data_IF_827344231041
#
_entry.id   IF_827344231041
#
_cell.length_a   1.000
_cell.length_b   1.000
_cell.length_c   1.000
_cell.angle_alpha   90.00
_cell.angle_beta   90.00
_cell.angle_gamma   90.00
#
_symmetry.space_group_name_H-M   'P 1'
#
loop_
_entity.id
_entity.type
_entity.pdbx_description
1 polymer ?
#
# COMPACT_ATOMS: atom_id res chain seq x y z
N UNK A 1 -63.73 -29.22 -34.24
CA UNK A 1 -62.83 -28.55 -35.22
C UNK A 1 -62.03 -27.86 -34.01
N UNK A 2 -60.84 -28.04 -34.98
CA UNK A 2 -59.43 -27.47 -34.63
C UNK A 2 -58.69 -28.05 -33.68
N UNK A 3 -58.06 -28.94 -33.47
CA UNK A 3 -56.86 -28.73 -32.72
C UNK A 3 -55.61 -27.64 -32.74
N UNK A 4 -55.12 -27.72 -31.87
CA UNK A 4 -54.02 -26.68 -31.93
C UNK A 4 -52.57 -27.34 -30.77
N UNK A 5 -51.48 -28.11 -31.34
CA UNK A 5 -50.41 -27.88 -31.77
C UNK A 5 -49.31 -27.26 -30.64
N UNK A 6 -48.78 -27.99 -29.89
CA UNK A 6 -47.03 -27.43 -29.60
C UNK A 6 -46.56 -27.41 -30.58
N UNK A 7 -46.01 -26.01 -30.30
CA UNK A 7 -44.75 -25.46 -31.78
C UNK A 7 -43.76 -25.20 -30.55
N UNK A 8 -42.35 -26.12 -30.32
CA UNK A 8 -41.36 -26.05 -30.25
C UNK A 8 -40.60 -24.69 -30.60
N UNK A 9 -40.25 -23.80 -29.66
CA UNK A 9 -39.25 -22.84 -29.82
C UNK A 9 -38.00 -23.56 -30.22
N UNK A 10 -37.15 -23.72 -30.92
CA UNK A 10 -36.07 -24.12 -31.07
C UNK A 10 -35.04 -22.57 -31.31
N UNK A 11 -33.93 -22.71 -30.40
CA UNK A 11 -32.86 -21.61 -29.60
C UNK A 11 -31.97 -21.58 -31.33
N UNK A 12 -31.99 -20.97 -32.17
CA UNK A 12 -31.00 -20.73 -33.37
C UNK A 12 -29.71 -20.18 -32.79
N UNK A 13 -28.64 -20.99 -32.37
CA UNK A 13 -27.05 -21.08 -32.12
C UNK A 13 -26.98 -20.25 -33.54
N UNK A 14 -26.72 -18.46 -33.33
CA UNK A 14 -25.85 -18.05 -34.55
C UNK A 14 -24.85 -17.57 -33.84
N UNK A 15 -24.11 -18.56 -34.64
CA UNK A 15 -22.30 -18.23 -34.77
C UNK A 15 -22.01 -16.77 -35.84
N UNK A 16 -21.75 -15.89 -35.05
CA UNK A 16 -21.71 -14.27 -35.61
C UNK A 16 -20.23 -14.69 -34.98
N UNK A 17 -19.27 -14.63 -36.76
CA UNK A 17 -18.30 -14.73 -36.80
C UNK A 17 -17.79 -13.76 -36.22
N UNK A 18 -16.87 -12.83 -34.91
CA UNK A 18 -16.25 -11.90 -34.80
C UNK A 18 -14.88 -11.74 -35.60
N UNK A 19 -14.55 -10.92 -36.86
CA UNK A 19 -13.70 -10.32 -37.43
C UNK A 19 -12.52 -9.96 -36.56
N UNK A 20 -11.33 -10.37 -36.68
CA UNK A 20 -10.22 -9.90 -36.39
C UNK A 20 -9.76 -8.63 -36.63
N UNK A 21 -9.82 -7.22 -36.22
CA UNK A 21 -9.47 -6.28 -36.38
C UNK A 21 -8.55 -6.06 -35.33
N UNK A 22 -7.42 -6.08 -36.02
CA UNK A 22 -6.13 -5.85 -35.82
C UNK A 22 -6.02 -4.02 -35.56
N UNK A 23 -5.77 -3.40 -34.23
CA UNK A 23 -5.83 -2.31 -34.12
C UNK A 23 -5.41 -2.27 -32.71
N UNK A 24 -4.09 -2.08 -32.30
CA UNK A 24 -3.88 -2.34 -30.87
C UNK A 24 -4.23 -1.80 -29.86
N UNK A 25 -5.16 -2.20 -29.20
CA UNK A 25 -5.80 -1.85 -27.94
C UNK A 25 -4.59 -2.62 -26.55
N UNK A 26 -4.28 -1.50 -25.99
CA UNK A 26 -3.61 -2.32 -24.93
C UNK A 26 -4.22 -2.81 -23.41
N UNK A 27 -3.62 -3.97 -22.91
CA UNK A 27 -4.57 -4.48 -21.92
C UNK A 27 -5.25 -3.67 -20.85
N UNK A 28 -6.40 -4.28 -20.25
CA UNK A 28 -6.28 -3.39 -19.64
C UNK A 28 -5.80 -2.89 -17.94
N UNK A 29 -4.39 -3.93 -17.88
CA UNK A 29 -3.15 -3.96 -16.73
C UNK A 29 -2.56 -2.61 -17.60
N UNK A 30 -2.33 -2.92 -18.87
CA UNK A 30 -1.38 -1.84 -19.21
C UNK A 30 -1.60 -0.05 -19.47
N UNK A 31 -2.86 -0.18 -19.72
CA UNK A 31 -3.96 0.91 -19.31
C UNK A 31 -3.83 1.37 -17.56
N UNK A 32 -4.01 0.60 -17.13
CA UNK A 32 -4.13 1.19 -15.12
C UNK A 32 -2.46 1.38 -15.23
N UNK A 33 -1.41 0.74 -15.48
CA UNK A 33 0.09 0.77 -15.50
C UNK A 33 0.31 2.69 -15.64
N UNK A 34 -0.01 2.48 -17.16
CA UNK A 34 -0.15 4.09 -16.99
C UNK A 34 -0.57 5.41 -16.52
N UNK A 35 -1.78 4.73 -16.37
CA UNK A 35 -2.39 5.78 -15.46
C UNK A 35 -2.36 6.41 -13.93
N UNK A 36 -1.55 4.79 -13.07
CA UNK A 36 -1.07 4.97 -11.92
C UNK A 36 0.06 5.82 -12.43
N UNK A 37 1.01 5.38 -13.22
CA UNK A 37 2.51 5.79 -12.83
C UNK A 37 2.68 7.38 -13.71
N UNK A 38 1.58 8.08 -14.36
CA UNK A 38 1.43 9.58 -14.89
C UNK A 38 0.98 10.16 -13.06
N UNK A 39 -0.03 8.97 -12.81
CA UNK A 39 -0.12 10.33 -11.11
C UNK A 39 0.37 10.01 -9.98
N UNK A 40 1.63 9.08 -10.44
CA UNK A 40 2.09 9.17 -8.85
C UNK A 40 3.86 9.49 -8.72
N UNK A 41 4.13 9.12 -10.42
CA UNK A 41 5.79 8.87 -10.37
C UNK A 41 6.47 9.83 -11.71
N UNK A 42 5.66 10.08 -12.61
CA UNK A 42 5.89 10.96 -13.60
C UNK A 42 6.63 12.49 -13.28
N UNK A 43 5.68 13.23 -12.22
CA UNK A 43 6.51 14.22 -11.10
C UNK A 43 8.08 13.97 -11.48
N UNK A 44 8.32 12.73 -10.63
CA UNK A 44 9.76 12.91 -10.60
C UNK A 44 10.36 11.68 -11.51
N UNK A 45 9.92 10.70 -12.36
CA UNK A 45 11.00 10.27 -13.74
C UNK A 45 10.87 10.29 -14.94
N UNK A 46 9.56 11.43 -15.22
CA UNK A 46 9.01 12.00 -16.58
C UNK A 46 8.05 11.50 -17.17
N UNK A 47 7.07 11.75 -18.11
CA UNK A 47 6.37 11.04 -18.65
C UNK A 47 6.82 9.80 -19.81
N UNK A 48 7.59 9.87 -19.77
CA UNK A 48 8.49 8.97 -20.65
C UNK A 48 9.49 8.41 -20.24
N UNK A 49 10.24 8.65 -19.05
CA UNK A 49 10.66 7.91 -17.75
C UNK A 49 12.32 8.48 -18.06
N UNK A 50 12.25 8.90 -18.95
CA UNK A 50 13.72 9.60 -18.89
C UNK A 50 14.40 10.66 -17.64
N UNK A 51 15.63 11.18 -16.88
CA UNK A 51 15.81 11.43 -17.20
C UNK A 51 15.96 13.18 -17.46
N UNK A 52 15.74 14.03 -16.06
CA UNK A 52 14.99 15.45 -16.30
C UNK A 52 13.97 16.12 -16.82
N UNK A 53 13.23 14.68 -17.51
CA UNK A 53 11.62 14.94 -17.72
C UNK A 53 10.50 15.56 -16.31
N UNK A 54 10.73 14.80 -15.62
CA UNK A 54 9.95 14.85 -14.03
C UNK A 54 10.05 16.49 -13.64
N UNK A 55 8.95 17.07 -13.52
CA UNK A 55 8.93 18.27 -13.13
C UNK A 55 8.99 18.71 -11.66
N UNK A 56 9.63 17.46 -11.15
CA UNK A 56 10.47 18.01 -9.67
C UNK A 56 12.05 17.43 -9.78
N UNK A 57 12.61 17.17 -10.86
CA UNK A 57 13.69 16.63 -11.09
C UNK A 57 15.00 18.02 -10.55
N UNK A 58 14.92 19.09 -11.05
CA UNK A 58 15.97 20.02 -10.48
C UNK A 58 16.08 20.12 -9.65
N UNK A 59 14.48 19.84 -8.69
CA UNK A 59 14.78 20.45 -6.87
C UNK A 59 15.09 19.24 -6.13
N UNK A 60 15.16 17.96 -6.73
CA UNK A 60 15.60 17.13 -6.08
C UNK A 60 17.18 17.06 -5.69
N UNK A 61 17.65 16.64 -4.65
CA UNK A 61 18.97 16.64 -4.25
C UNK A 61 19.16 14.94 -4.94
N UNK A 62 20.73 14.84 -4.86
CA UNK A 62 21.26 13.65 -5.36
C UNK A 62 21.14 12.98 -4.26
N UNK A 63 21.44 11.23 -4.40
CA UNK A 63 21.26 10.62 -6.38
C UNK A 63 19.41 10.90 -6.70
N UNK A 64 19.28 11.14 -7.70
CA UNK A 64 18.78 11.64 -8.38
C UNK A 64 17.89 10.37 -8.66
N UNK A 65 16.50 10.70 -8.99
CA UNK A 65 15.79 9.04 -9.94
C UNK A 65 16.41 8.61 -10.90
N UNK A 66 16.09 7.34 -10.93
CA UNK A 66 16.91 6.31 -12.31
C UNK A 66 16.70 6.79 -13.32
N UNK A 67 16.80 6.63 -14.88
CA UNK A 67 16.43 6.79 -16.49
C UNK A 67 15.79 5.35 -16.13
N UNK A 68 14.01 5.41 -16.13
CA UNK A 68 13.25 4.13 -16.16
C UNK A 68 13.34 3.51 -17.97
N UNK A 69 13.90 4.57 -18.86
CA UNK A 69 13.60 4.30 -20.18
C UNK A 69 15.20 3.32 -21.05
N UNK A 70 16.06 3.77 -19.78
CA UNK A 70 17.12 3.27 -20.18
C UNK A 70 17.30 1.69 -20.04
N UNK A 71 17.00 1.36 -21.85
CA UNK A 71 16.88 -0.43 -21.73
C UNK A 71 18.36 -1.42 -21.11
N UNK A 72 19.38 -0.72 -21.49
CA UNK A 72 20.64 -1.48 -20.57
C UNK A 72 20.80 -1.23 -19.39
N UNK A 73 20.42 -0.53 -18.23
CA UNK A 73 20.63 -0.63 -17.37
C UNK A 73 18.57 -1.13 -16.44
N UNK A 74 17.80 -0.64 -16.96
CA UNK A 74 16.42 -1.20 -16.18
C UNK A 74 16.14 -2.84 -17.03
N UNK A 75 16.93 -2.84 -17.97
CA UNK A 75 16.46 -4.57 -18.49
C UNK A 75 17.84 -5.64 -17.46
N UNK A 76 17.88 -5.39 -16.47
CA UNK A 76 19.33 -5.97 -15.59
C UNK A 76 18.25 -6.56 -14.06
N UNK A 77 17.49 -5.33 -14.01
CA UNK A 77 16.28 -5.91 -13.04
C UNK A 77 15.07 -7.15 -13.33
N UNK A 78 15.04 -7.39 -12.48
CA UNK A 78 13.47 -8.97 -12.84
C UNK A 78 12.80 -7.89 -12.46
N UNK A 79 11.33 -8.07 -12.63
CA UNK A 79 10.11 -7.69 -12.76
C UNK A 79 10.11 -7.67 -11.16
N UNK A 80 10.32 -8.41 -10.32
CA UNK A 80 10.37 -8.92 -8.97
C UNK A 80 10.84 -7.55 -8.07
N UNK A 81 12.15 -7.74 -8.55
CA UNK A 81 13.39 -6.27 -8.01
C UNK A 81 12.52 -4.92 -8.09
N UNK A 82 11.86 -4.31 -9.62
CA UNK A 82 10.54 -3.44 -9.78
C UNK A 82 10.22 -3.23 -8.82
N UNK A 83 9.35 -4.36 -8.83
CA UNK A 83 7.98 -4.28 -7.64
C UNK A 83 8.45 -3.92 -6.40
N UNK A 84 9.67 -4.97 -5.89
CA UNK A 84 9.86 -4.60 -4.39
C UNK A 84 10.89 -3.27 -4.18
N UNK A 85 10.83 -2.71 -5.13
CA UNK A 85 11.47 -1.76 -5.13
C UNK A 85 10.25 -0.56 -5.10
N UNK A 86 9.09 -0.95 -5.72
CA UNK A 86 8.08 0.05 -5.73
C UNK A 86 7.43 0.04 -4.26
N UNK A 87 7.13 -1.57 -3.56
CA UNK A 87 6.55 -1.82 -2.32
C UNK A 87 7.34 -1.92 -1.00
N UNK A 88 8.90 -1.38 -1.41
CA UNK A 88 9.64 -1.55 0.03
C UNK A 88 8.74 -0.48 1.13
N UNK A 89 9.29 -0.84 2.14
CA UNK A 89 9.32 0.22 3.25
C UNK A 89 9.98 1.52 3.22
N UNK A 90 9.90 3.03 4.09
CA UNK A 90 10.58 4.03 3.85
C UNK A 90 11.89 3.72 4.37
N UNK A 91 13.18 3.94 3.73
CA UNK A 91 14.23 3.72 4.33
C UNK A 91 14.81 5.04 5.30
N UNK A 92 15.31 4.82 6.09
CA UNK A 92 16.07 5.88 7.14
C UNK A 92 17.85 6.21 6.58
N UNK A 93 17.83 7.29 6.33
CA UNK A 93 18.62 7.69 5.80
C UNK A 93 19.62 8.29 6.77
N UNK A 94 19.55 8.67 7.33
CA UNK A 94 20.67 8.75 9.02
C UNK A 94 21.77 8.40 9.05
N UNK A 95 22.76 8.90 9.10
CA UNK A 95 24.14 8.12 9.10
C UNK A 95 24.50 7.69 10.38
N UNK A 96 24.06 8.03 11.57
CA UNK A 96 23.99 7.52 13.04
C UNK A 96 23.62 6.16 13.21
N UNK A 97 22.11 6.06 12.28
CA UNK A 97 20.96 5.04 13.35
C UNK A 97 20.07 4.57 12.04
N UNK A 98 20.44 5.06 10.28
CA UNK A 98 20.10 4.20 9.67
C UNK A 98 20.33 3.45 8.95
N UNK A 99 18.61 2.84 7.50
CA UNK A 99 19.23 1.88 7.09
C UNK A 99 20.45 1.21 5.99
N UNK A 100 20.98 0.40 6.38
CA UNK A 100 21.80 0.07 4.71
C UNK A 100 21.47 0.19 4.09
N UNK A 101 21.81 0.87 2.89
CA UNK A 101 21.60 1.58 1.85
C UNK A 101 22.43 1.05 0.82
N UNK A 102 22.49 0.08 0.06
CA UNK A 102 23.43 -0.47 -1.03
C UNK A 102 23.40 0.44 -2.49
N UNK A 103 24.66 0.09 -3.13
CA UNK A 103 24.91 1.36 -4.12
C UNK A 103 24.11 0.76 -5.01
N UNK A 104 23.70 -0.64 -5.51
CA UNK A 104 22.95 -1.17 -6.65
C UNK A 104 21.04 -1.12 -5.89
N UNK A 105 21.17 -0.03 -4.89
CA UNK A 105 19.69 0.01 -5.00
C UNK A 105 18.49 0.72 -5.86
N UNK A 106 18.01 -0.05 -6.14
CA UNK A 106 16.94 0.67 -7.76
C UNK A 106 16.26 1.90 -7.27
N UNK A 107 16.14 2.62 -5.97
CA UNK A 107 15.45 3.51 -5.39
C UNK A 107 16.17 4.15 -4.87
N UNK A 108 16.96 5.57 -5.07
CA UNK A 108 16.63 6.79 -3.92
C UNK A 108 15.90 6.54 -2.66
N UNK A 109 16.75 6.91 -2.00
CA UNK A 109 16.10 6.92 -0.40
C UNK A 109 14.53 7.78 -0.44
N UNK A 110 14.86 9.25 -1.09
CA UNK A 110 13.78 9.67 -1.11
C UNK A 110 12.63 9.31 -2.15
N UNK A 111 12.73 7.96 -2.32
CA UNK A 111 11.68 7.21 -3.54
C UNK A 111 10.41 6.72 -2.50
N UNK A 112 8.87 7.57 -2.52
CA UNK A 112 8.15 7.01 -1.48
C UNK A 112 7.74 5.55 -1.86
N UNK A 113 7.37 5.23 -1.16
CA UNK A 113 6.82 3.43 -0.49
C UNK A 113 5.09 3.84 -1.27
N UNK A 114 4.79 2.63 -2.01
CA UNK A 114 3.61 2.55 -2.76
C UNK A 114 2.59 1.78 -1.73
N UNK A 115 3.21 0.87 -1.26
CA UNK A 115 2.99 -0.74 -0.63
C UNK A 115 1.59 -0.06 0.39
N UNK A 116 1.59 1.19 1.20
CA UNK A 116 0.48 1.44 1.78
C UNK A 116 -0.87 1.90 1.25
N UNK A 117 -0.48 2.29 0.21
CA UNK A 117 -1.40 3.26 -1.30
C UNK A 117 -2.10 2.31 -2.11
N UNK A 118 -1.38 1.57 -2.76
CA UNK A 118 -1.75 0.69 -4.31
C UNK A 118 -1.77 -0.50 -3.96
N UNK A 119 -2.76 -1.22 -4.40
CA UNK A 119 -2.75 -2.67 -3.80
C UNK A 119 -1.77 -3.69 -5.17
N UNK A 120 -1.64 -5.15 -4.60
CA UNK A 120 -0.51 -5.60 -5.55
C UNK A 120 -0.92 -5.84 -6.94
N UNK A 121 -1.93 -6.06 -7.47
CA UNK A 121 -2.08 -5.84 -8.63
C UNK A 121 -2.16 -4.52 -9.65
N UNK A 122 -2.27 -3.26 -8.56
CA UNK A 122 -2.00 -1.77 -8.89
C UNK A 122 -0.35 -1.63 -9.15
N UNK A 123 0.14 -2.57 -7.91
CA UNK A 123 2.14 -2.03 -8.33
C UNK A 123 2.83 -2.71 -9.38
N UNK A 124 1.56 -4.11 -9.71
CA UNK A 124 2.78 -5.04 -11.10
C UNK A 124 1.80 -4.04 -12.09
N UNK A 125 0.63 -3.67 -12.02
CA UNK A 125 0.31 -2.92 -13.45
C UNK A 125 1.90 -1.86 -13.87
N UNK A 126 2.10 -0.94 -12.41
CA UNK A 126 2.90 0.27 -13.03
C UNK A 126 4.44 -0.47 -13.31
N UNK A 127 4.77 -1.76 -12.68
CA UNK A 127 5.71 -2.31 -13.31
C UNK A 127 5.53 -2.94 -14.39
N UNK A 128 4.64 -3.72 -15.40
CA UNK A 128 4.11 -3.50 -16.74
C UNK A 128 4.55 -2.33 -17.38
N UNK A 129 3.74 -1.50 -17.13
CA UNK A 129 4.32 0.37 -17.47
C UNK A 129 5.90 0.65 -17.98
N UNK A 130 6.69 0.44 -16.18
CA UNK A 130 7.74 0.84 -16.48
C UNK A 130 8.85 -0.34 -17.32
N UNK A 131 8.40 -1.65 -17.59
CA UNK A 131 8.54 -2.28 -18.43
C UNK A 131 8.70 -1.40 -20.28
N UNK A 132 7.62 -1.33 -20.51
CA UNK A 132 7.37 -0.22 -21.50
C UNK A 132 8.65 0.70 -22.02
N UNK A 133 8.64 1.25 -21.10
CA UNK A 133 9.63 2.49 -21.28
C UNK A 133 10.72 2.44 -21.37
N UNK A 134 11.34 1.13 -21.59
CA UNK A 134 12.43 1.04 -21.79
C UNK A 134 12.52 -0.17 -23.04
N UNK A 135 11.36 -0.54 -23.78
CA UNK A 135 10.80 -1.46 -24.81
C UNK A 135 10.96 -3.15 -24.20
N UNK A 136 10.59 -3.29 -22.89
CA UNK A 136 10.59 -4.48 -22.28
C UNK A 136 9.20 -4.93 -22.01
N UNK A 137 9.22 -6.48 -22.28
CA UNK A 137 7.51 -6.64 -21.35
C UNK A 137 7.90 -7.67 -20.35
N UNK A 138 6.97 -6.90 -19.34
CA UNK A 138 6.78 -7.48 -18.12
C UNK A 138 6.27 -8.95 -18.41
N UNK A 139 7.26 -10.44 -17.40
CA UNK A 139 7.04 -11.23 -17.76
C UNK A 139 6.06 -12.48 -16.54
N UNK A 140 6.17 -11.32 -15.46
CA UNK A 140 5.46 -11.97 -14.22
C UNK A 140 3.76 -11.77 -15.15
N UNK A 141 3.72 -12.67 -14.50
CA UNK A 141 1.95 -13.56 -14.41
C UNK A 141 1.03 -12.69 -13.59
N UNK A 142 0.71 -11.99 -13.43
CA UNK A 142 -0.08 -11.52 -12.19
C UNK A 142 -2.14 -12.38 -12.13
N UNK A 143 -1.97 -13.04 -12.97
CA UNK A 143 -3.25 -14.10 -12.94
C UNK A 143 -3.26 -15.47 -12.21
N UNK A 144 -1.78 -15.68 -12.63
CA UNK A 144 -1.34 -16.80 -12.07
C UNK A 144 -1.00 -16.44 -10.52
N UNK A 145 -0.51 -15.41 -10.19
CA UNK A 145 -0.47 -14.99 -8.71
C UNK A 145 -1.78 -14.71 -8.19
N UNK A 146 -2.83 -14.24 -8.84
CA UNK A 146 -4.25 -14.37 -8.38
C UNK A 146 -4.74 -15.64 -7.74
N UNK A 147 -4.92 -16.64 -8.88
CA UNK A 147 -5.13 -17.56 -8.61
C UNK A 147 -4.55 -18.77 -7.65
N UNK A 148 -3.18 -18.85 -7.65
CA UNK A 148 -2.85 -18.98 -6.28
C UNK A 148 -3.24 -18.54 -4.76
N UNK A 149 -3.51 -16.96 -4.92
CA UNK A 149 -3.84 -16.58 -3.60
C UNK A 149 -5.29 -17.19 -3.27
N UNK A 150 -5.96 -17.50 -4.49
CA UNK A 150 -7.41 -17.73 -4.74
C UNK A 150 -7.23 -19.54 -3.93
N UNK A 151 -6.27 -20.09 -4.33
CA UNK A 151 -6.18 -21.66 -3.88
C UNK A 151 -5.65 -21.68 -2.15
N UNK A 152 -4.58 -20.69 -1.98
CA UNK A 152 -4.12 -21.12 -0.57
C UNK A 152 -5.28 -20.59 0.01
N UNK A 153 -6.25 -19.67 -0.08
CA UNK A 153 -7.24 -19.26 0.35
C UNK A 153 -8.09 -20.25 1.19
N UNK A 154 -8.90 -21.80 -0.19
CA UNK A 154 -9.32 -22.48 0.18
C UNK A 154 -8.82 -23.03 1.11
N UNK A 155 -7.47 -23.86 0.43
CA UNK A 155 -6.52 -24.69 1.20
C UNK A 155 -6.86 -24.14 3.12
N UNK A 156 -6.55 -23.43 3.57
CA UNK A 156 -6.66 -22.87 4.80
C UNK A 156 -7.72 -22.42 5.05
N UNK A 157 -8.82 -22.32 4.16
CA UNK A 157 -10.35 -22.28 5.20
C UNK A 157 -10.35 -24.31 5.00
N UNK A 158 -10.32 -25.10 4.35
CA UNK A 158 -10.46 -26.58 4.33
C UNK A 158 -9.61 -26.75 5.93
N UNK A 159 -8.48 -26.21 5.78
CA UNK A 159 -7.69 -26.65 7.11
C UNK A 159 -8.39 -26.13 8.00
N UNK A 160 -8.66 -24.92 8.30
CA UNK A 160 -9.27 -24.77 9.29
C UNK A 160 -10.81 -25.13 10.13
N UNK A 161 -11.97 -25.36 9.16
CA UNK A 161 -13.07 -25.95 9.26
C UNK A 161 -12.44 -27.84 9.46
N UNK A 162 -11.50 -28.44 9.23
CA UNK A 162 -11.10 -29.87 9.57
C UNK A 162 -10.88 -29.58 11.43
N UNK A 163 -9.97 -28.58 11.51
CA UNK A 163 -9.14 -28.29 13.12
C UNK A 163 -10.63 -27.89 13.35
N UNK A 164 -11.54 -27.16 13.25
CA UNK A 164 -12.83 -26.85 13.78
C UNK A 164 -13.58 -28.20 14.35
N UNK A 165 -13.95 -28.86 13.19
CA UNK A 165 -14.45 -30.23 13.50
C UNK A 165 -14.12 -31.27 14.59
N UNK A 166 -12.63 -30.84 14.56
CA UNK A 166 -11.57 -31.85 15.58
C UNK A 166 -12.06 -31.52 16.90
N UNK A 167 -11.70 -29.95 16.96
CA UNK A 167 -11.88 -29.46 18.51
C UNK A 167 -13.65 -29.75 18.66
N UNK A 168 -14.35 -29.38 18.10
CA UNK A 168 -15.75 -29.61 18.05
C UNK A 168 -16.14 -30.92 19.10
N UNK A 169 -15.55 -31.90 18.67
CA UNK A 169 -15.72 -33.34 18.37
C UNK A 169 -15.23 -33.25 19.63
N UNK A 170 -13.61 -32.98 20.23
CA UNK A 170 -13.05 -33.17 21.45
C UNK A 170 -13.55 -32.80 22.59
N UNK A 171 -13.69 -31.66 22.23
CA UNK A 171 -14.83 -30.72 23.21
C UNK A 171 -15.97 -31.92 23.62
N UNK A 172 -16.80 -32.49 22.90
CA UNK A 172 -17.93 -32.70 22.83
C UNK A 172 -17.57 -34.11 24.16
N UNK A 173 -16.72 -35.02 23.40
CA UNK A 173 -16.50 -36.21 24.39
C UNK A 173 -15.90 -35.54 25.84
N UNK A 174 -15.26 -34.32 26.09
CA UNK A 174 -14.71 -34.73 27.26
C UNK A 174 -16.00 -34.27 27.72
N UNK A 175 -16.85 -33.43 27.67
CA UNK A 175 -18.24 -32.58 28.37
C UNK A 175 -18.92 -34.36 28.50
N UNK A 176 -19.14 -35.27 27.79
CA UNK A 176 -19.57 -35.94 27.23
C UNK A 176 -19.16 -37.31 28.90
N UNK A 177 -17.78 -37.33 28.85
CA UNK A 177 -16.99 -37.70 30.05
C UNK A 177 -17.26 -37.45 31.32
N UNK A 178 -17.14 -35.98 31.53
CA UNK A 178 -17.46 -35.22 32.77
C UNK A 178 -18.92 -35.32 33.40
N UNK A 179 -19.91 -35.53 32.02
CA UNK A 179 -21.15 -35.43 32.72
C UNK A 179 -21.92 -37.09 33.15
N UNK A 180 -21.03 -38.24 32.36
CA UNK A 180 -21.01 -39.42 32.90
C UNK A 180 -20.16 -39.95 34.64
N UNK A 181 -18.87 -38.79 34.72
CA UNK A 181 -18.65 -39.35 36.02
C UNK A 181 -19.16 -38.40 36.98
N UNK A 182 -19.75 -37.19 36.64
CA UNK A 182 -21.06 -36.44 37.51
C UNK A 182 -22.01 -37.44 38.42
N UNK A 183 -22.70 -37.96 37.43
CA UNK A 183 -23.44 -39.15 37.36
C UNK A 183 -23.13 -40.65 38.00
N UNK A 184 -21.56 -40.78 37.98
CA UNK A 184 -21.55 -42.20 38.54
C UNK A 184 -20.88 -41.80 40.35
N UNK A 185 -19.98 -40.63 40.50
CA UNK A 185 -19.72 -40.03 41.53
C UNK A 185 -21.10 -39.05 42.67
N UNK A 186 -22.17 -39.14 41.68
CA UNK A 186 -23.31 -37.98 42.53
C UNK A 186 -22.60 -36.22 42.93
N UNK A 187 -21.50 -36.41 42.01
CA UNK A 187 -20.91 -35.17 42.64
C UNK A 187 -20.42 -34.37 41.07
N UNK A 188 -20.63 -33.01 40.67
CA UNK A 188 -20.62 -32.32 40.04
C UNK A 188 -18.92 -32.24 39.36
N UNK A 189 -18.54 -32.88 38.33
CA UNK A 189 -16.85 -33.06 38.11
C UNK A 189 -17.12 -31.92 36.94
N UNK A 190 -16.13 -31.12 36.82
CA UNK A 190 -15.63 -29.81 35.56
C UNK A 190 -15.17 -30.64 34.57
N UNK A 191 -15.46 -30.36 32.98
CA UNK A 191 -14.44 -30.42 32.04
C UNK A 191 -13.16 -30.50 32.16
N UNK A 192 -12.53 -31.50 32.10
CA UNK A 192 -11.29 -31.45 31.72
C UNK A 192 -10.75 -30.60 30.13
N UNK A 193 -10.46 -29.74 30.53
CA UNK A 193 -9.94 -28.70 29.15
C UNK A 193 -8.70 -29.57 28.76
N UNK A 194 -7.89 -29.86 29.34
CA UNK A 194 -6.52 -30.59 29.04
C UNK A 194 -6.96 -31.29 28.11
N UNK A 195 -8.16 -31.93 27.50
CA UNK A 195 -8.34 -33.04 27.18
C UNK A 195 -8.74 -32.58 25.95
N UNK A 196 -8.64 -31.12 25.17
CA UNK A 196 -8.91 -30.90 24.18
C UNK A 196 -7.97 -29.72 23.96
N UNK A 197 -7.04 -29.59 24.36
CA UNK A 197 -6.26 -28.11 24.45
C UNK A 197 -5.26 -28.69 23.33
N UNK A 198 -5.11 -29.31 22.64
CA UNK A 198 -4.28 -29.97 21.33
C UNK A 198 -4.81 -29.70 20.40
N UNK A 199 -5.84 -29.93 20.46
CA UNK A 199 -7.38 -29.22 18.87
C UNK A 199 -7.56 -27.67 19.18
N UNK A 200 -7.75 -27.93 20.21
CA UNK A 200 -7.67 -25.93 20.34
C UNK A 200 -6.92 -25.01 20.15
N UNK A 201 -5.57 -25.75 20.02
CA UNK A 201 -3.94 -25.13 19.65
C UNK A 201 -4.00 -25.37 18.15
N UNK A 202 -4.46 -26.16 17.83
CA UNK A 202 -4.58 -26.86 16.07
C UNK A 202 -5.51 -26.43 15.43
N UNK A 203 -7.09 -25.50 16.59
CA UNK A 203 -7.79 -25.03 15.66
C UNK A 203 -6.76 -23.50 15.49
N UNK A 204 -6.71 -22.97 16.43
CA UNK A 204 -6.32 -21.34 16.36
C UNK A 204 -5.26 -20.93 15.65
N UNK A 205 -4.00 -22.44 15.20
CA UNK A 205 -3.00 -22.30 14.44
C UNK A 205 -3.61 -22.02 13.05
N UNK A 206 -4.67 -22.89 12.42
CA UNK A 206 -5.18 -23.27 11.55
C UNK A 206 -6.24 -21.62 11.58
N UNK A 207 -6.58 -20.95 11.98
CA UNK A 207 -7.16 -19.53 12.31
C UNK A 207 -6.16 -18.49 11.63
N UNK A 208 -5.42 -18.45 12.34
CA UNK A 208 -4.32 -17.88 11.74
C UNK A 208 -3.85 -17.87 10.34
N UNK A 209 -3.66 -19.12 10.18
CA UNK A 209 -3.08 -18.97 8.33
C UNK A 209 -4.36 -19.16 7.62
N UNK A 210 -5.54 -19.51 7.60
CA UNK A 210 -6.88 -18.62 7.17
C UNK A 210 -6.88 -17.17 7.18
N UNK A 211 -6.49 -16.66 8.38
CA UNK A 211 -6.45 -14.82 8.21
C UNK A 211 -5.52 -14.43 7.35
N UNK A 212 -4.22 -14.95 7.13
CA UNK A 212 -2.93 -14.71 6.42
C UNK A 212 -3.34 -14.37 5.03
N UNK A 213 -4.09 -15.98 4.54
CA UNK A 213 -4.29 -16.16 3.19
C UNK A 213 -5.36 -14.77 2.99
N UNK A 214 -6.18 -14.56 3.64
CA UNK A 214 -7.40 -13.67 3.88
C UNK A 214 -6.37 -12.02 3.47
N UNK A 215 -5.79 -11.47 4.46
CA UNK A 215 -5.39 -10.68 4.04
C UNK A 215 -4.21 -10.26 2.99
N UNK A 216 -4.09 -11.82 2.50
CA UNK A 216 -3.00 -11.94 1.15
C UNK A 216 -3.56 -11.42 -0.30
N UNK A 217 -5.07 -12.50 -0.43
CA UNK A 217 -6.05 -11.92 -0.97
C UNK A 217 -6.34 -10.98 -1.30
N UNK A 218 -7.13 -10.14 -0.32
CA UNK A 218 -7.27 -8.88 -0.07
C UNK A 218 -6.42 -7.69 -0.73
N UNK A 219 -5.03 -7.88 -0.13
CA UNK A 219 -3.90 -6.77 -0.83
C UNK A 219 -3.89 -7.35 -1.69
N UNK A 220 -4.13 -7.69 -2.03
CA UNK A 220 -4.00 -8.00 -3.93
C UNK A 220 -4.83 -7.27 -4.37
N UNK A 221 -5.82 -7.49 -4.35
CA UNK A 221 -7.22 -6.64 -5.22
C UNK A 221 -7.28 -5.21 -4.88
N UNK A 222 -7.05 -5.37 -3.26
CA UNK A 222 -7.69 -4.37 -2.95
C UNK A 222 -6.65 -3.11 -2.08
N UNK A 223 -6.94 -2.00 -2.73
CA UNK A 223 -6.13 -0.42 -1.86
C UNK A 223 -5.72 -0.68 -0.50
N UNK A 224 -4.64 -0.67 0.39
CA UNK A 224 -4.52 -0.73 1.67
C UNK A 224 -5.44 0.57 2.39
N UNK A 225 -5.91 0.36 3.50
CA UNK A 225 -6.61 1.39 4.17
C UNK A 225 -7.67 2.18 3.16
N UNK A 226 -8.52 1.68 2.32
CA UNK A 226 -9.27 2.05 1.37
C UNK A 226 -10.60 1.82 2.54
N UNK A 227 -11.85 2.71 2.63
CA UNK A 227 -12.42 2.92 3.77
C UNK A 227 -12.57 2.73 5.07
N UNK A 228 -10.70 2.70 5.40
CA UNK A 228 -10.61 3.09 6.50
C UNK A 228 -10.66 4.19 7.47
N UNK A 229 -11.32 4.46 8.49
CA UNK A 229 -11.47 5.39 9.32
C UNK A 229 -10.16 5.71 10.51
N UNK A 230 -9.07 6.99 10.39
CA UNK A 230 -8.31 6.77 11.13
C UNK A 230 -9.01 7.57 12.32
N UNK A 231 -8.31 7.12 13.82
CA UNK A 231 -9.11 7.77 14.77
C UNK A 231 -8.61 9.13 15.19
N UNK A 232 -8.98 10.21 15.81
CA UNK A 232 -8.55 11.58 16.26
C UNK A 232 -7.32 10.48 17.31
N UNK A 233 -5.68 11.62 17.14
CA UNK A 233 -4.89 10.76 18.34
C UNK A 233 -5.54 11.45 19.28
N UNK A 234 -4.89 11.38 20.53
CA UNK A 234 -4.48 12.32 21.48
C UNK A 234 -3.11 12.64 21.16
N UNK A 235 -3.01 14.15 21.17
CA UNK A 235 -1.57 15.03 20.79
C UNK A 235 -1.82 15.77 22.14
N UNK A 236 -1.82 15.82 23.75
CA UNK A 236 -1.45 16.66 24.85
C UNK A 236 -0.28 15.71 25.30
N UNK A 237 0.71 16.78 25.53
CA UNK A 237 2.05 16.46 25.55
C UNK A 237 2.76 17.12 26.64
N UNK A 238 3.61 16.44 27.81
CA UNK A 238 3.99 17.26 28.53
C UNK A 238 5.42 18.12 27.75
N UNK A 239 5.33 19.82 28.29
CA UNK A 239 6.14 20.65 27.89
C UNK A 239 7.60 20.29 27.65
N UNK A 240 8.15 19.42 28.39
CA UNK A 240 9.66 18.68 28.89
C UNK A 240 9.94 17.71 27.90
N UNK A 241 8.74 17.10 27.25
CA UNK A 241 8.95 16.05 26.17
C UNK A 241 8.62 16.12 24.97
N UNK A 242 8.06 17.83 24.52
CA UNK A 242 7.53 18.66 23.36
C UNK A 242 9.02 18.35 22.50
N UNK A 243 9.76 19.14 23.27
CA UNK A 243 11.02 19.46 22.53
C UNK A 243 11.75 18.40 21.68
N UNK A 244 12.05 17.13 22.42
CA UNK A 244 12.48 15.91 21.98
C UNK A 244 11.37 15.21 20.88
N UNK A 245 10.38 15.37 21.06
CA UNK A 245 9.53 14.72 19.83
C UNK A 245 9.25 15.88 19.03
N UNK A 246 9.16 17.00 18.99
CA UNK A 246 9.33 18.38 17.57
C UNK A 246 10.61 17.53 16.83
N UNK A 247 11.72 17.73 17.91
CA UNK A 247 13.75 17.41 17.41
C UNK A 247 13.41 15.56 16.23
N UNK A 248 12.84 14.82 17.02
CA UNK A 248 12.65 13.55 16.37
C UNK A 248 11.24 13.50 15.28
N UNK A 249 10.50 14.43 15.14
CA UNK A 249 9.95 14.77 13.98
C UNK A 249 10.70 15.29 12.66
N UNK A 250 11.34 15.94 13.14
CA UNK A 250 12.09 16.70 12.33
C UNK A 250 13.07 15.62 11.40
N UNK A 251 13.92 14.32 12.26
CA UNK A 251 14.52 13.89 11.98
C UNK A 251 13.92 12.99 10.80
N UNK A 252 12.55 12.89 11.04
CA UNK A 252 11.81 11.41 10.60
C UNK A 252 11.49 12.22 9.05
N UNK A 253 10.57 13.60 8.62
CA UNK A 253 10.79 14.57 8.11
C UNK A 253 11.67 14.20 7.02
N UNK A 254 13.31 14.34 7.52
CA UNK A 254 14.15 14.69 6.75
C UNK A 254 14.48 12.93 6.31
N UNK A 255 15.07 12.47 6.85
CA UNK A 255 16.03 11.56 6.47
C UNK A 255 14.90 10.11 6.58
N UNK A 256 13.89 9.52 6.81
CA UNK A 256 12.79 8.28 7.21
C UNK A 256 12.28 8.31 5.98
N UNK A 257 11.10 9.59 6.17
CA UNK A 257 10.02 9.94 5.20
C UNK A 257 10.04 10.75 3.90
N UNK A 258 11.26 11.21 3.83
CA UNK A 258 11.69 12.32 3.02
C UNK A 258 10.52 13.16 1.93
N UNK A 259 9.80 13.60 3.28
CA UNK A 259 8.66 14.42 2.65
C UNK A 259 9.45 16.00 2.18
N UNK A 260 10.68 16.55 2.82
CA UNK A 260 11.26 17.37 1.82
C UNK A 260 11.17 16.74 0.72
N UNK A 261 11.31 15.78 -0.29
CA UNK A 261 11.81 15.27 -1.47
C UNK A 261 10.14 15.68 -2.29
N UNK A 262 9.59 16.06 -1.73
CA UNK A 262 7.87 16.24 -2.17
C UNK A 262 7.76 18.01 -2.03
N UNK A 263 7.79 17.91 -0.81
CA UNK A 263 7.35 19.49 0.45
C UNK A 263 8.81 20.33 0.16
N UNK A 264 8.70 21.51 0.12
CA UNK A 264 9.40 22.70 0.44
C UNK A 264 9.47 23.22 1.88
N UNK A 265 10.44 23.87 2.10
CA UNK A 265 10.57 24.76 3.36
C UNK A 265 11.53 25.93 2.88
N UNK A 266 11.36 27.29 3.03
CA UNK A 266 11.88 28.25 3.22
C UNK A 266 12.44 28.45 1.26
N UNK A 267 11.43 27.93 0.29
CA UNK A 267 12.02 27.07 -1.08
C UNK A 267 12.66 26.08 -1.27
N UNK A 268 13.09 25.88 -0.95
CA UNK A 268 14.16 24.79 -1.01
C UNK A 268 13.18 23.44 -0.46
N UNK A 269 13.79 22.11 -1.50
CA UNK A 269 13.30 20.95 -1.36
C UNK A 269 11.84 20.72 -2.72
N UNK A 270 10.88 19.77 -2.80
CA UNK A 270 9.91 19.26 -3.65
C UNK A 270 9.07 20.42 -3.77
N UNK A 271 8.66 20.28 -5.23
CA UNK A 271 7.41 20.92 -5.71
C UNK A 271 6.46 20.64 -5.87
N UNK A 272 6.22 19.04 -5.93
CA UNK A 272 5.01 18.46 -6.05
C UNK A 272 3.80 18.66 -4.91
N UNK A 273 4.56 18.57 -3.78
CA UNK A 273 4.09 19.24 -2.15
C UNK A 273 3.62 20.65 -2.07
N UNK A 274 2.98 20.80 -1.41
CA UNK A 274 2.04 22.60 -1.19
C UNK A 274 3.47 22.39 -0.10
N UNK A 275 3.76 24.12 -0.42
CA UNK A 275 5.04 24.64 0.94
C UNK A 275 4.66 24.70 2.26
N UNK A 276 5.13 24.28 3.12
CA UNK A 276 4.94 23.87 4.68
C UNK A 276 5.40 24.86 5.57
N UNK A 277 5.89 25.54 5.15
CA UNK A 277 6.45 26.98 5.45
C UNK A 277 5.86 27.35 6.84
N UNK A 278 4.31 27.69 6.18
CA UNK A 278 3.28 28.04 7.40
C UNK A 278 1.82 26.79 7.75
N UNK A 279 2.43 25.63 7.57
CA UNK A 279 1.46 24.27 7.72
C UNK A 279 1.14 24.60 9.03
N UNK A 280 1.90 24.98 10.33
CA UNK A 280 1.41 25.43 11.53
C UNK A 280 0.44 26.32 11.74
N UNK A 281 0.08 27.04 11.00
CA UNK A 281 -0.88 28.33 11.16
C UNK A 281 -2.21 28.06 10.54
N UNK A 282 -1.74 27.10 8.90
CA UNK A 282 -3.09 26.76 8.60
C UNK A 282 -4.11 25.52 8.63
N UNK A 283 -3.05 24.73 9.19
CA UNK A 283 -3.47 23.28 9.59
C UNK A 283 -4.29 22.62 10.68
N UNK A 284 -4.46 21.63 11.44
CA UNK A 284 -5.17 21.34 12.29
C UNK A 284 -4.24 20.34 12.85
N UNK A 285 -3.55 19.99 13.93
CA UNK A 285 -2.84 18.91 14.56
C UNK A 285 -3.46 17.70 14.12
N UNK A 286 -5.19 17.43 14.87
CA UNK A 286 -5.40 16.15 14.28
C UNK A 286 -5.44 15.68 13.04
N UNK A 287 -6.03 16.91 12.21
CA UNK A 287 -5.93 16.45 10.70
C UNK A 287 -4.45 16.42 9.94
N UNK A 288 -3.66 16.78 10.46
CA UNK A 288 -2.14 16.61 10.15
C UNK A 288 -2.10 15.24 10.21
N UNK A 289 -2.19 14.54 11.41
CA UNK A 289 -1.86 13.30 11.76
C UNK A 289 -2.69 12.43 11.04
N UNK A 290 -3.80 12.34 10.78
CA UNK A 290 -4.69 11.60 9.99
C UNK A 290 -4.35 11.69 8.70
N UNK A 291 -4.07 12.75 8.22
CA UNK A 291 -3.61 12.85 6.86
C UNK A 291 -2.36 12.14 6.66
N UNK A 292 -1.34 11.95 8.20
CA UNK A 292 -0.02 11.35 7.76
C UNK A 292 -0.15 9.69 7.37
N UNK A 293 -1.38 9.28 8.18
CA UNK A 293 -1.73 8.08 8.67
C UNK A 293 -2.24 7.59 7.24
N UNK A 294 -3.47 7.97 6.62
CA UNK A 294 -3.76 7.75 5.28
C UNK A 294 -4.30 8.45 4.62
N UNK A 295 -3.63 9.70 3.79
CA UNK A 295 -4.21 10.62 3.17
C UNK A 295 -5.66 9.86 2.03
N UNK A 296 -5.61 8.93 1.65
CA UNK A 296 -6.56 8.29 0.63
C UNK A 296 -7.47 8.26 1.29
N UNK A 297 -7.92 7.94 2.54
CA UNK A 297 -9.30 8.08 3.23
C UNK A 297 -9.82 9.25 3.13
N UNK A 298 -8.90 10.70 3.34
CA UNK A 298 -9.47 11.82 3.48
C UNK A 298 -9.57 12.17 2.21
N UNK A 299 -8.66 12.36 0.95
CA UNK A 299 -8.56 12.65 -0.61
C UNK A 299 -8.62 11.18 -1.27
N UNK A 300 -8.93 10.63 -2.25
CA UNK A 300 -8.97 9.34 -2.86
C UNK A 300 -8.13 9.79 -4.12
N UNK A 301 -8.22 10.97 -4.32
CA UNK A 301 -6.94 11.64 -5.47
C UNK A 301 -5.56 12.17 -4.82
N UNK A 302 -5.93 12.46 -3.96
CA UNK A 302 -4.42 13.15 -3.43
C UNK A 302 -3.24 12.84 -3.91
N UNK A 303 -2.29 13.01 -4.49
CA UNK A 303 -0.72 12.44 -5.26
C UNK A 303 0.30 12.08 -3.95
N UNK A 304 -0.46 12.42 -2.48
CA UNK A 304 0.74 12.07 -1.37
C UNK A 304 -0.13 10.64 -1.10
N UNK A 305 1.50 9.53 -1.45
CA UNK A 305 1.35 8.45 -0.79
C UNK A 305 1.15 8.24 0.51
N UNK A 306 0.72 7.34 0.97
CA UNK A 306 0.69 6.89 2.56
C UNK A 306 2.09 6.29 2.63
N UNK A 307 3.25 7.05 3.40
CA UNK A 307 4.27 6.40 3.70
C UNK A 307 4.42 4.90 5.06
N UNK A 308 3.18 4.93 5.33
CA UNK A 308 3.45 3.71 6.30
C UNK A 308 3.73 4.25 8.11
N UNK A 309 3.36 5.01 8.30
CA UNK A 309 4.22 6.42 9.44
C UNK A 309 3.27 5.08 10.76
N UNK A 310 3.71 4.91 11.52
CA UNK A 310 3.29 4.10 12.89
C UNK A 310 2.91 5.46 13.66
N UNK A 311 2.24 5.18 14.99
CA UNK A 311 1.51 6.45 14.80
C UNK A 311 2.53 7.25 16.20
N UNK A 312 3.69 6.78 17.08
CA UNK A 312 4.27 6.97 17.18
C UNK A 312 5.05 8.33 16.47
N UNK A 313 5.57 7.88 15.09
CA UNK A 313 6.17 8.58 14.31
C UNK A 313 5.28 9.32 13.50
N UNK A 314 4.44 9.03 13.14
CA UNK A 314 2.98 10.23 13.08
C UNK A 314 2.70 11.38 13.79
N UNK A 315 2.44 10.90 15.04
CA UNK A 315 2.16 12.32 16.58
C UNK A 315 3.68 13.27 16.24
N UNK A 316 5.00 12.54 16.03
CA UNK A 316 6.41 13.12 16.07
C UNK A 316 6.28 14.45 14.80
N UNK A 317 5.95 13.74 13.55
CA UNK A 317 6.04 14.60 12.10
C UNK A 317 5.36 15.54 12.67
N UNK A 318 3.85 15.21 12.94
CA UNK A 318 2.68 16.06 13.25
C UNK A 318 3.14 17.56 14.63
N UNK A 319 3.79 17.13 15.44
CA UNK A 319 4.36 17.86 16.09
C UNK A 319 5.49 18.72 15.68
N UNK A 320 6.23 18.74 14.81
CA UNK A 320 7.36 19.25 14.02
C UNK A 320 6.44 20.26 13.09
N UNK A 321 5.56 19.53 12.01
CA UNK A 321 4.78 20.43 11.07
C UNK A 321 3.96 21.38 11.61
N UNK A 322 3.71 21.80 13.14
CA UNK A 322 2.74 22.54 13.90
C UNK A 322 4.23 23.75 14.31
N UNK A 323 4.98 23.38 14.29
CA UNK A 323 5.96 24.41 14.33
C UNK A 323 6.38 24.72 13.46
N UNK A 324 5.87 24.82 11.97
CA UNK A 324 6.34 25.65 10.64
C UNK A 324 5.29 26.94 10.86
N UNK A 325 5.61 27.87 11.15
CA UNK A 325 5.09 29.39 11.57
C UNK A 325 5.58 30.07 10.87
N UNK A 326 6.55 30.02 9.49
CA UNK A 326 6.69 31.14 8.88
C UNK A 326 6.18 32.56 8.87
N UNK A 327 6.58 33.23 8.83
CA UNK A 327 5.62 34.96 7.98
C UNK A 327 5.15 34.74 7.15
N UNK A 328 3.90 35.62 6.78
CA UNK A 328 3.56 35.70 5.56
C UNK A 328 4.58 36.65 4.52
N UNK A 329 5.30 36.33 3.87
CA UNK A 329 5.72 37.13 2.89
C UNK A 329 5.20 37.38 2.05
N UNK A 330 5.17 39.48 1.86
CA UNK A 330 4.63 39.87 1.10
C UNK A 330 5.09 39.60 -0.40
N UNK A 331 3.81 39.81 -1.16
CA UNK A 331 3.78 38.96 -2.67
C UNK A 331 5.10 39.64 -3.25
N UNK A 332 6.08 38.96 -3.67
CA UNK A 332 7.39 38.97 -4.55
C UNK A 332 6.42 39.76 -5.99
N UNK A 333 6.77 40.98 -5.74
CA UNK A 333 6.60 42.02 -6.83
C UNK A 333 7.06 41.26 -8.23
N UNK A 334 6.80 40.77 -9.30
CA UNK A 334 7.23 40.09 -10.57
C UNK A 334 8.06 41.32 -11.21
N UNK A 335 8.99 41.68 -11.37
CA UNK A 335 10.15 42.32 -11.84
C UNK A 335 9.52 42.12 -13.68
N UNK A 336 8.78 42.78 -14.29
CA UNK A 336 8.17 42.70 -15.90
C UNK A 336 9.53 41.86 -16.42
N UNK A 337 9.31 40.71 -17.05
CA UNK A 337 10.27 40.64 -18.01
C UNK A 337 10.59 41.02 -19.09
N UNK A 338 11.67 41.67 -19.14
CA UNK A 338 12.29 42.58 -20.41
C UNK A 338 11.94 41.53 -21.76
N UNK A 339 11.24 41.96 -22.97
CA UNK A 339 10.72 41.45 -24.04
C UNK A 339 11.92 41.58 -24.78
N UNK A 340 12.53 40.68 -25.36
CA UNK A 340 13.98 40.79 -26.31
C UNK A 340 13.46 41.34 -27.67
#
# INVERSE_FOLDING_TARGET
MKGARLSVIGLAVGVLGGALIAGGCASEQEKRGHELYTHYCSDCHGDSGKQNEGFNWSFMPDPKPKDLSNKSEMGTFTDQEIFNTISRDMLNTNEENGDEIGDDDFAVPTMPTFKYTLSEDEIWAVVGHVRILHGMKMEFNVGARKASLDEALKAAQAKFDTAKQAYEEAEKKASDEAERKSEELNKDVDVDEAAYAAEQEAMGQAKKELDAAQVALNNFSIRPGRGTSVPRPDLTIKPAEAAALIARGKQLYEDKYGCNGCHNLEGEGGKIGPALDRAGFRLNATWVYRWLKNPQAMDAHTRMPALGLNDADAKAVTLYVATLRAEKTAPVEEKPVEKP
#
